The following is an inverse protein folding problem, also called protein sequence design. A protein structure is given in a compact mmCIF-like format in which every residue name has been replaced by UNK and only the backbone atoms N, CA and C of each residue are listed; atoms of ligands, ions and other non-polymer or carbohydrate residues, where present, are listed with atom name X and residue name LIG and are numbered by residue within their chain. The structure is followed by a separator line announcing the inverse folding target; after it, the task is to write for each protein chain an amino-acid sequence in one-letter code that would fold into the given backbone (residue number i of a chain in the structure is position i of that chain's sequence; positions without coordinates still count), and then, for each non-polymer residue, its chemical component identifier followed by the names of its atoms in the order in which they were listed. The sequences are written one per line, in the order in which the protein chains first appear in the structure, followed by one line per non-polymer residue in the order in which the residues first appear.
data_IF_766763090014
#
_entry.id   IF_766763090014
#
_cell.length_a   1.000
_cell.length_b   1.000
_cell.length_c   1.000
_cell.angle_alpha   90.00
_cell.angle_beta   90.00
_cell.angle_gamma   90.00
#
_symmetry.space_group_name_H-M   'P 1'
#
loop_
_entity.id
_entity.type
_entity.pdbx_description
1 polymer ?
#
# COMPACT_ATOMS: atom_id res chain seq x y z
N UNK A 1 -0.10 -24.96 -13.26
CA UNK A 1 -0.33 -26.11 -12.04
C UNK A 1 1.43 -26.73 -11.83
N UNK A 2 1.52 -26.48 -11.16
CA UNK A 2 2.87 -27.29 -9.79
C UNK A 2 2.31 -28.04 -9.15
N UNK A 3 3.26 -29.05 -9.47
CA UNK A 3 2.87 -30.59 -8.39
C UNK A 3 2.50 -30.33 -6.98
N UNK A 4 1.83 -31.13 -5.97
CA UNK A 4 2.06 -31.37 -4.70
C UNK A 4 3.25 -31.20 -4.46
N UNK A 5 4.15 -32.03 -5.03
CA UNK A 5 6.09 -32.52 -4.89
C UNK A 5 6.81 -30.79 -4.67
N UNK A 6 6.35 -30.42 -6.27
CA UNK A 6 7.20 -28.87 -6.11
C UNK A 6 6.70 -27.60 -4.93
N UNK A 7 5.01 -27.90 -5.02
CA UNK A 7 4.64 -27.21 -3.69
C UNK A 7 4.95 -27.14 -2.02
N UNK A 8 5.39 -28.54 -1.80
CA UNK A 8 5.43 -29.23 -0.68
C UNK A 8 7.31 -29.14 -0.54
N UNK A 9 8.32 -29.21 -1.89
CA UNK A 9 9.59 -28.72 -2.22
C UNK A 9 9.55 -27.35 -1.12
N UNK A 10 9.01 -26.26 -2.03
CA UNK A 10 8.75 -25.03 -1.97
C UNK A 10 8.37 -24.57 -0.27
N UNK A 11 7.63 -25.14 0.06
CA UNK A 11 7.19 -24.66 1.77
C UNK A 11 8.28 -25.96 2.88
N UNK A 12 8.81 -26.53 1.79
CA UNK A 12 10.03 -27.26 3.07
C UNK A 12 11.22 -26.19 3.44
N UNK A 13 11.41 -25.83 1.99
CA UNK A 13 12.65 -24.70 1.72
C UNK A 13 12.50 -23.67 3.19
N UNK A 14 11.13 -23.21 2.92
CA UNK A 14 10.53 -21.86 3.77
C UNK A 14 10.50 -22.63 5.05
N UNK A 15 10.34 -23.77 5.64
CA UNK A 15 10.08 -24.22 6.83
C UNK A 15 8.53 -23.81 7.43
N UNK A 16 7.80 -24.03 5.82
CA UNK A 16 6.38 -24.05 6.25
C UNK A 16 5.65 -25.00 5.98
N UNK A 17 6.41 -26.40 6.02
CA UNK A 17 5.83 -27.05 5.65
C UNK A 17 4.26 -28.17 6.20
N UNK A 18 4.20 -27.62 7.49
CA UNK A 18 2.71 -27.20 8.33
C UNK A 18 1.43 -27.57 7.65
N UNK A 19 1.22 -26.49 6.70
CA UNK A 19 0.43 -26.04 6.10
C UNK A 19 -0.42 -27.22 5.17
N UNK A 20 0.55 -28.05 4.92
CA UNK A 20 0.27 -29.86 4.31
C UNK A 20 0.35 -30.99 4.85
N UNK A 21 0.35 -30.72 6.20
CA UNK A 21 0.01 -31.67 7.43
C UNK A 21 -1.33 -32.83 7.72
N UNK A 22 -2.32 -32.20 7.15
CA UNK A 22 -3.57 -32.68 6.64
C UNK A 22 -4.13 -32.82 5.73
N UNK A 23 -3.20 -32.46 4.27
CA UNK A 23 -3.63 -32.60 2.61
C UNK A 23 -3.77 -33.83 2.75
N UNK A 24 -3.58 -34.74 3.37
CA UNK A 24 -3.68 -36.45 3.01
C UNK A 24 -5.40 -36.25 3.93
N UNK A 25 -5.91 -35.93 4.66
CA UNK A 25 -7.11 -35.93 4.83
C UNK A 25 -8.05 -35.20 3.89
N UNK A 26 -7.84 -34.10 3.32
CA UNK A 26 -8.47 -33.50 1.96
C UNK A 26 -9.19 -34.40 1.35
N UNK A 27 -10.56 -34.27 0.91
CA UNK A 27 -11.16 -34.53 -0.15
C UNK A 27 -10.48 -34.15 -1.37
N UNK A 28 -10.65 -34.33 -2.64
CA UNK A 28 -9.89 -33.81 -3.64
C UNK A 28 -10.37 -32.26 -4.31
N UNK A 29 -11.56 -31.93 -4.37
CA UNK A 29 -11.96 -31.06 -4.44
C UNK A 29 -11.25 -29.80 -3.64
N UNK A 30 -10.95 -29.85 -1.98
CA UNK A 30 -10.34 -29.31 -1.25
C UNK A 30 -8.93 -28.71 -1.44
N UNK A 31 -8.22 -30.12 -1.62
CA UNK A 31 -6.86 -30.21 -2.28
C UNK A 31 -6.49 -29.60 -2.85
N UNK A 32 -7.30 -30.01 -4.32
CA UNK A 32 -6.73 -29.11 -5.74
C UNK A 32 -7.09 -27.62 -5.45
N UNK A 33 -8.05 -26.72 -4.18
CA UNK A 33 -8.08 -25.86 -4.08
C UNK A 33 -6.97 -24.80 -3.50
N UNK A 34 -6.15 -25.83 -2.15
CA UNK A 34 -5.21 -25.57 -1.71
C UNK A 34 -4.41 -25.60 -2.34
N UNK A 35 -3.76 -26.59 -2.78
CA UNK A 35 -2.78 -26.46 -3.97
C UNK A 35 -2.71 -24.86 -4.53
N UNK A 36 -3.94 -24.31 -5.34
CA UNK A 36 -3.74 -23.39 -6.59
C UNK A 36 -3.67 -22.67 -5.54
N UNK A 37 -4.20 -21.98 -4.39
CA UNK A 37 -3.89 -20.47 -3.55
C UNK A 37 -2.26 -20.84 -3.23
N UNK A 38 -1.65 -22.23 -2.86
CA UNK A 38 -0.20 -22.21 -2.75
C UNK A 38 0.30 -21.94 -3.74
N UNK A 39 -0.06 -22.20 -4.96
CA UNK A 39 0.83 -22.17 -6.42
C UNK A 39 1.36 -20.29 -6.45
N UNK A 40 0.60 -19.55 -6.33
CA UNK A 40 1.43 -17.98 -6.99
C UNK A 40 1.91 -17.35 -5.46
N UNK A 41 2.15 -18.12 -4.09
CA UNK A 41 2.91 -17.52 -3.24
C UNK A 41 4.19 -18.30 -3.14
N UNK A 42 4.92 -16.96 -2.78
CA UNK A 42 6.63 -16.98 -2.48
C UNK A 42 6.54 -17.31 -0.99
N UNK A 43 6.50 -18.59 -0.49
CA UNK A 43 6.89 -18.54 1.04
C UNK A 43 8.17 -18.25 1.53
N UNK A 44 9.39 -18.62 0.67
CA UNK A 44 10.65 -17.70 1.09
C UNK A 44 10.38 -16.14 1.40
N UNK A 45 9.74 -15.64 0.16
CA UNK A 45 9.43 -14.26 0.47
C UNK A 45 9.21 -13.65 1.55
N UNK A 46 7.87 -14.54 1.60
CA UNK A 46 6.95 -14.18 2.72
C UNK A 46 7.49 -14.87 4.55
N UNK A 47 8.81 -15.24 4.29
CA UNK A 47 9.34 -15.46 5.57
C UNK A 47 10.08 -14.73 5.61
N UNK A 48 11.16 -14.05 4.74
CA UNK A 48 11.84 -12.45 5.12
C UNK A 48 11.05 -11.68 5.11
N UNK A 49 9.69 -11.34 4.49
CA UNK A 49 9.22 -10.21 5.19
C UNK A 49 8.69 -10.43 6.64
N UNK A 50 8.01 -11.48 6.69
CA UNK A 50 7.60 -11.52 8.51
C UNK A 50 8.45 -11.28 9.30
N UNK A 51 9.74 -11.72 8.96
CA UNK A 51 11.00 -11.69 9.55
C UNK A 51 11.79 -10.44 9.67
N UNK A 52 11.94 -9.61 8.94
CA UNK A 52 11.79 -8.50 8.83
C UNK A 52 11.41 -7.32 9.39
N UNK A 53 9.58 -7.75 9.35
CA UNK A 53 9.12 -6.91 9.99
C UNK A 53 8.84 -7.35 11.84
N UNK A 54 9.02 -8.56 11.93
CA UNK A 54 9.27 -8.82 13.51
C UNK A 54 10.36 -7.94 13.81
N UNK A 55 11.67 -7.79 13.12
CA UNK A 55 12.83 -7.39 13.69
C UNK A 55 12.30 -5.63 13.70
N UNK A 56 12.08 -5.36 12.90
CA UNK A 56 11.65 -3.96 12.72
C UNK A 56 10.81 -3.49 13.68
N UNK A 57 9.99 -4.22 13.77
CA UNK A 57 8.99 -3.47 15.46
C UNK A 57 9.41 -3.92 16.90
N UNK A 58 10.80 -4.85 16.73
CA UNK A 58 11.46 -5.35 17.85
C UNK A 58 12.63 -4.25 18.52
N UNK A 59 12.76 -3.08 17.49
CA UNK A 59 13.32 -1.76 17.54
C UNK A 59 12.80 -0.96 18.20
N UNK A 60 13.60 -0.16 19.34
CA UNK A 60 13.69 1.04 20.52
C UNK A 60 12.95 1.91 19.23
N UNK A 61 11.47 2.13 20.22
CA UNK A 61 11.00 3.32 19.41
C UNK A 61 11.90 4.75 18.92
N UNK A 62 11.89 5.16 18.04
CA UNK A 62 12.58 6.76 17.75
C UNK A 62 12.97 6.27 16.18
N UNK A 63 13.72 7.59 15.81
CA UNK A 63 14.13 7.56 14.66
C UNK A 63 15.72 7.44 14.71
N UNK A 64 16.10 6.80 13.49
CA UNK A 64 17.41 5.83 13.40
C UNK A 64 18.38 7.06 13.85
N UNK A 65 19.37 6.99 14.47
CA UNK A 65 20.37 7.98 14.61
C UNK A 65 20.94 8.23 13.64
N UNK A 66 21.03 9.88 13.48
CA UNK A 66 21.19 10.53 11.78
C UNK A 66 19.83 10.62 10.80
N UNK A 67 19.11 10.22 11.43
CA UNK A 67 17.63 10.27 10.43
C UNK A 67 17.56 11.75 9.80
N UNK A 68 17.47 12.67 11.05
CA UNK A 68 17.29 14.05 11.00
C UNK A 68 18.44 14.43 10.02
N UNK A 69 19.55 14.22 9.75
CA UNK A 69 20.45 14.88 8.98
C UNK A 69 20.56 14.30 7.29
N UNK A 70 20.41 13.14 7.63
CA UNK A 70 19.81 12.60 6.41
C UNK A 70 18.12 13.10 5.17
N UNK A 71 17.14 13.10 6.20
CA UNK A 71 16.17 13.72 5.56
C UNK A 71 16.08 15.29 4.97
N UNK A 72 15.99 15.62 4.09
CA UNK A 72 15.75 17.34 3.82
C UNK A 72 14.49 17.47 3.10
N UNK A 73 13.54 18.66 3.35
CA UNK A 73 12.61 19.11 2.53
C UNK A 73 12.37 18.66 1.35
N UNK A 74 11.25 18.76 0.34
CA UNK A 74 11.56 18.34 -0.91
C UNK A 74 11.92 19.85 -1.62
N UNK A 75 12.16 19.66 -2.54
CA UNK A 75 12.47 21.79 -3.33
C UNK A 75 11.04 21.87 -3.37
N UNK A 76 10.72 23.25 -3.04
CA UNK A 76 9.50 23.85 -3.31
C UNK A 76 8.96 24.12 -4.90
N UNK A 77 9.84 24.28 -5.71
CA UNK A 77 9.59 24.10 -7.05
C UNK A 77 9.30 22.77 -7.51
N UNK A 78 9.30 21.16 -6.84
CA UNK A 78 8.70 19.80 -6.68
C UNK A 78 7.43 20.10 -5.78
N UNK A 79 6.71 20.68 -5.40
CA UNK A 79 5.60 20.89 -4.18
C UNK A 79 4.74 21.81 -4.44
N UNK A 80 3.23 21.50 -4.99
CA UNK A 80 2.14 22.56 -4.75
C UNK A 80 1.52 22.36 -4.16
N UNK A 81 0.65 23.57 -3.30
CA UNK A 81 -0.10 23.76 -2.19
C UNK A 81 -0.94 24.27 -2.04
N UNK A 82 -2.65 23.99 -1.85
CA UNK A 82 -3.33 24.63 -2.19
C UNK A 82 -3.53 25.80 -1.19
N UNK A 83 -3.29 26.08 0.13
CA UNK A 83 -2.86 26.94 1.04
C UNK A 83 -1.90 27.71 0.65
N UNK A 84 -1.26 27.53 -0.08
CA UNK A 84 0.58 28.07 0.47
C UNK A 84 0.79 28.77 -0.84
N UNK A 85 0.21 28.47 -2.14
CA UNK A 85 0.37 28.56 -3.76
C UNK A 85 -0.56 29.98 -3.48
N UNK A 86 -0.26 30.68 -4.77
CA UNK A 86 -1.14 32.13 -4.99
C UNK A 86 -2.04 31.66 -5.99
N UNK A 87 -3.23 32.85 -5.46
CA UNK A 87 -4.57 32.43 -6.43
C UNK A 87 -4.36 31.93 -8.02
N UNK A 88 -3.40 32.70 -8.56
CA UNK A 88 -3.22 32.34 -10.12
C UNK A 88 -2.41 31.38 -10.50
N UNK A 89 -1.82 31.12 -9.83
CA UNK A 89 -0.87 29.85 -9.86
C UNK A 89 -1.76 28.27 -9.74
N UNK A 90 -2.85 28.54 -8.60
CA UNK A 90 -4.17 27.61 -8.35
C UNK A 90 -4.65 27.52 -10.15
N UNK A 91 -5.35 28.54 -10.26
CA UNK A 91 -5.95 28.93 -11.59
C UNK A 91 -5.46 28.31 -12.48
N UNK A 92 -4.33 28.06 -12.65
CA UNK A 92 -3.16 27.72 -13.88
C UNK A 92 -3.62 26.10 -13.69
N UNK A 93 -3.44 25.52 -12.32
CA UNK A 93 -3.26 24.26 -12.29
C UNK A 93 -5.12 23.56 -12.73
N UNK A 94 -5.80 24.70 -12.38
CA UNK A 94 -7.70 24.14 -12.78
C UNK A 94 -7.62 24.10 -14.22
N UNK A 95 -7.36 25.15 -14.63
CA UNK A 95 -7.54 25.39 -16.18
C UNK A 95 -6.74 24.26 -17.43
N UNK A 96 -5.45 23.55 -16.61
CA UNK A 96 -4.75 22.92 -17.05
C UNK A 96 -5.33 21.18 -17.17
N UNK A 97 -5.78 20.78 -16.14
CA UNK A 97 -6.65 20.06 -15.29
C UNK A 97 -7.16 19.11 -16.60
N UNK A 98 -8.50 19.97 -17.35
CA UNK A 98 -9.13 19.48 -18.28
C UNK A 98 -8.52 19.60 -19.34
N UNK A 99 -7.73 19.94 -20.56
CA UNK A 99 -7.17 19.75 -21.74
C UNK A 99 -6.69 18.33 -20.90
N UNK A 100 -6.16 17.64 -19.93
CA UNK A 100 -4.85 16.70 -19.52
C UNK A 100 -6.14 15.44 -20.01
N UNK A 101 -7.16 15.06 -18.65
CA UNK A 101 -8.65 14.42 -18.85
C UNK A 101 -8.60 13.62 -20.01
N UNK A 102 -8.54 14.50 -21.14
CA UNK A 102 -9.01 13.65 -22.70
C UNK A 102 -7.85 12.83 -23.12
N UNK A 103 -7.07 12.65 -22.58
CA UNK A 103 -5.56 12.33 -23.10
C UNK A 103 -5.02 11.25 -22.24
N UNK A 104 -5.67 10.70 -20.97
CA UNK A 104 -4.82 10.46 -19.85
C UNK A 104 -5.34 9.13 -20.45
N UNK A 105 -4.30 7.98 -20.74
CA UNK A 105 -5.07 6.66 -20.77
C UNK A 105 -4.85 6.31 -18.98
N UNK A 106 -6.14 5.23 -18.42
CA UNK A 106 -6.57 4.83 -17.75
C UNK A 106 -7.57 5.10 -16.08
N UNK A 107 -8.30 4.92 -16.67
CA UNK A 107 -8.29 3.77 -15.23
C UNK A 107 -9.06 3.89 -14.01
N UNK A 108 -9.50 5.40 -12.81
CA UNK A 108 -9.96 6.28 -12.43
C UNK A 108 -11.34 6.84 -12.95
N UNK A 109 -12.14 6.01 -12.76
CA UNK A 109 -13.75 6.90 -12.54
C UNK A 109 -13.37 7.81 -11.42
N UNK A 110 -13.63 9.23 -12.08
CA UNK A 110 -13.97 10.34 -11.17
C UNK A 110 -15.46 9.97 -10.52
N UNK A 111 -15.79 9.85 -9.70
CA UNK A 111 -16.45 9.62 -8.59
C UNK A 111 -16.58 11.29 -7.93
N UNK A 112 -17.54 11.96 -8.81
CA UNK A 112 -17.74 13.56 -8.30
C UNK A 112 -18.14 13.47 -6.59
N UNK A 113 -17.43 13.51 -6.01
CA UNK A 113 -17.81 13.69 -4.68
C UNK A 113 -18.11 15.45 -4.27
N UNK A 114 -19.03 15.41 -4.10
CA UNK A 114 -19.61 17.17 -3.99
C UNK A 114 -19.65 16.75 -2.34
N UNK A 115 -18.65 17.66 -1.87
CA UNK A 115 -18.78 17.77 -0.53
C UNK A 115 -19.19 19.00 -0.22
N UNK A 116 -20.83 18.90 -0.31
CA UNK A 116 -21.34 20.21 0.47
C UNK A 116 -21.02 20.36 2.15
N UNK A 117 -19.84 20.39 2.54
CA UNK A 117 -19.07 21.11 4.17
C UNK A 117 -20.45 22.59 4.21
N UNK A 118 -21.47 22.45 4.50
CA UNK A 118 -21.76 23.02 5.65
C UNK A 118 -21.88 22.92 6.59
N UNK A 119 -20.50 23.76 7.48
CA UNK A 119 -20.30 23.75 8.97
C UNK A 119 -21.10 24.56 9.36
N UNK A 120 -21.61 25.07 10.04
CA UNK A 120 -22.02 26.74 10.82
C UNK A 120 -20.78 27.27 11.35
N UNK A 121 -20.60 28.27 11.67
CA UNK A 121 -19.77 29.33 11.89
C UNK A 121 -20.37 29.68 13.54
N UNK A 122 -19.58 29.06 14.28
CA UNK A 122 -19.37 29.74 15.62
C UNK A 122 -18.77 30.93 15.63
N UNK A 123 -19.66 32.12 16.69
CA UNK A 123 -19.55 33.54 16.96
C UNK A 123 -18.12 33.49 17.32
N UNK A 124 -17.04 34.38 17.39
CA UNK A 124 -16.14 34.97 18.50
C UNK A 124 -16.61 35.52 19.50
N UNK A 125 -16.76 34.27 20.83
CA UNK A 125 -16.80 34.94 22.17
C UNK A 125 -16.12 36.27 22.83
N UNK A 126 -16.24 37.34 22.77
CA UNK A 126 -15.30 38.18 23.35
C UNK A 126 -14.42 37.89 24.48
N UNK A 127 -13.64 38.57 24.42
CA UNK A 127 -11.93 39.11 25.90
C UNK A 127 -11.32 39.84 25.29
#
# INVERSE_FOLDING_TARGET
MASERDVRARLQRAGQEHLLRFCAELAPGPRAALLAELEPLEPEALREHCRNAAAACARPPGPPPGLATRLRPLPPERVGSASRSDPETRRLWEEEAPARVHSWPLGLEVREVLLEESLPRVPAAHL
#
